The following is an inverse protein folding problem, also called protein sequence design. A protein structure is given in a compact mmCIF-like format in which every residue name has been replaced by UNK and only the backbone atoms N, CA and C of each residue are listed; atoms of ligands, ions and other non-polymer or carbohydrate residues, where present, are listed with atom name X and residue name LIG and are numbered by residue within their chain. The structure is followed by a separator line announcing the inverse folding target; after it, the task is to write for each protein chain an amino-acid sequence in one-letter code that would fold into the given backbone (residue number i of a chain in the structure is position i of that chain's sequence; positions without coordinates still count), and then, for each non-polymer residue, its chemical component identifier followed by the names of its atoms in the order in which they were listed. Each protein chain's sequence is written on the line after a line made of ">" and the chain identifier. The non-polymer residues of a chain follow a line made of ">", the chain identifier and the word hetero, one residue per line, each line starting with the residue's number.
data_IF_936620364804
#
_entry.id   IF_936620364804
#
_cell.length_a   1.000
_cell.length_b   1.000
_cell.length_c   1.000
_cell.angle_alpha   90.00
_cell.angle_beta   90.00
_cell.angle_gamma   90.00
#
_symmetry.space_group_name_H-M   'P 1'
#
loop_
_entity.id
_entity.type
_entity.pdbx_description
1 polymer ?
#
# COMPACT_ATOMS: atom_id res chain seq x y z
N UNK A 1 29.15 -23.25 21.06
CA UNK A 1 28.99 -21.98 20.36
C UNK A 1 27.81 -22.08 19.30
N UNK A 2 26.88 -20.94 19.41
CA UNK A 2 25.98 -20.42 18.30
C UNK A 2 26.95 -20.64 16.48
N UNK A 3 25.63 -21.14 15.65
CA UNK A 3 26.74 -21.05 14.25
C UNK A 3 27.51 -20.12 13.50
N UNK A 4 27.23 -18.63 14.30
CA UNK A 4 28.66 -17.52 13.90
C UNK A 4 29.13 -16.87 15.34
N UNK A 5 29.30 -18.06 16.28
CA UNK A 5 29.79 -17.41 17.19
C UNK A 5 31.73 -16.66 17.14
N UNK A 6 32.13 -17.06 16.04
CA UNK A 6 33.31 -16.49 15.76
C UNK A 6 33.27 -15.55 15.11
N UNK A 7 32.30 -14.75 14.56
CA UNK A 7 32.06 -13.73 13.71
C UNK A 7 31.97 -12.55 14.45
N UNK A 8 32.08 -11.11 14.09
CA UNK A 8 31.57 -10.23 14.51
C UNK A 8 29.47 -10.38 14.35
N UNK A 9 28.97 -10.25 15.38
CA UNK A 9 27.30 -10.51 14.93
C UNK A 9 26.89 -9.58 16.02
N UNK A 10 25.31 -9.09 15.37
CA UNK A 10 24.39 -8.15 16.04
C UNK A 10 23.26 -8.51 15.64
N UNK A 11 22.57 -7.88 16.80
CA UNK A 11 20.93 -8.52 16.36
C UNK A 11 20.42 -6.92 16.82
N UNK A 12 19.22 -6.28 15.86
CA UNK A 12 18.81 -5.07 15.94
C UNK A 12 17.52 -5.17 15.56
N UNK A 13 16.47 -4.23 16.21
CA UNK A 13 14.97 -4.30 16.54
C UNK A 13 14.98 -2.90 16.00
N UNK A 14 14.62 -2.09 14.87
CA UNK A 14 14.72 -1.12 14.23
C UNK A 14 12.94 -0.60 13.86
N UNK A 15 12.65 0.53 14.46
CA UNK A 15 11.24 1.14 13.94
C UNK A 15 10.79 1.82 14.73
N UNK A 16 9.70 2.39 14.65
CA UNK A 16 9.24 3.50 15.44
C UNK A 16 8.77 3.59 16.87
N UNK A 17 9.91 4.23 17.47
CA UNK A 17 9.49 3.76 19.22
C UNK A 17 8.33 3.11 19.91
N UNK A 18 7.34 4.81 19.54
CA UNK A 18 6.29 4.55 19.20
C UNK A 18 4.85 3.63 18.27
N UNK A 19 5.51 3.31 17.86
CA UNK A 19 4.62 1.58 16.92
C UNK A 19 4.63 0.44 17.30
N UNK A 20 3.91 -0.30 18.09
CA UNK A 20 4.75 -1.46 18.17
C UNK A 20 4.31 -2.79 17.03
N UNK A 21 4.14 -1.68 15.60
CA UNK A 21 3.62 -2.20 14.44
C UNK A 21 4.60 -1.99 13.16
N UNK A 22 5.11 -2.80 12.61
CA UNK A 22 6.10 -2.75 11.43
C UNK A 22 7.47 -2.26 11.73
N UNK A 23 7.65 -3.11 12.73
CA UNK A 23 9.37 -3.23 13.01
C UNK A 23 10.41 -3.63 12.54
N UNK A 24 11.52 -4.04 11.83
CA UNK A 24 12.29 -4.56 11.54
C UNK A 24 13.60 -5.06 11.99
N UNK A 25 13.28 -6.67 12.05
CA UNK A 25 14.67 -7.54 12.99
C UNK A 25 15.30 -7.79 12.00
N UNK A 26 16.60 -7.62 12.26
CA UNK A 26 18.26 -7.80 11.77
C UNK A 26 18.38 -8.92 12.73
N UNK A 27 19.20 -9.92 11.91
CA UNK A 27 20.60 -10.56 13.11
C UNK A 27 21.54 -10.30 11.22
N UNK A 28 22.75 -10.19 12.13
CA UNK A 28 23.64 -9.91 11.19
C UNK A 28 25.26 -10.47 11.40
N UNK A 29 25.84 -10.90 11.15
CA UNK A 29 27.35 -11.31 11.33
C UNK A 29 28.20 -11.39 10.04
N UNK A 30 29.18 -10.40 10.50
CA UNK A 30 29.95 -10.42 9.21
C UNK A 30 31.64 -10.64 9.91
N UNK A 31 32.40 -11.05 9.27
CA UNK A 31 34.21 -10.96 9.80
C UNK A 31 34.58 -9.43 9.47
N UNK A 32 35.41 -9.29 10.76
CA UNK A 32 35.81 -7.78 10.64
C UNK A 32 36.97 -7.18 9.46
N UNK A 33 35.92 -6.32 8.59
CA UNK A 33 36.32 -5.85 7.53
C UNK A 33 37.79 -4.60 7.75
N UNK A 34 38.43 -5.09 8.39
CA UNK A 34 39.38 -4.10 8.17
C UNK A 34 39.73 -3.44 7.02
N UNK A 35 39.77 -2.73 5.70
CA UNK A 35 39.73 -2.73 4.68
C UNK A 35 39.41 -3.30 3.85
N UNK A 36 37.96 -3.70 3.47
CA UNK A 36 37.56 -4.12 2.18
C UNK A 36 37.50 -2.94 1.33
N UNK A 37 38.21 -3.03 0.04
CA UNK A 37 38.32 -2.00 -0.88
C UNK A 37 36.98 -1.40 -1.23
N UNK A 38 36.67 0.08 -1.51
CA UNK A 38 35.45 0.27 -1.98
C UNK A 38 35.11 -0.57 -3.06
N UNK A 39 33.99 -1.32 -3.20
CA UNK A 39 33.75 -2.05 -4.28
C UNK A 39 33.31 -1.10 -4.90
N UNK A 40 33.77 -1.09 -6.60
CA UNK A 40 33.91 -0.18 -8.03
C UNK A 40 32.33 -0.77 -8.34
N UNK A 41 31.69 -1.92 -8.21
CA UNK A 41 30.83 -2.38 -8.88
C UNK A 41 29.46 -1.80 -7.83
N UNK A 42 28.68 -1.04 -8.60
CA UNK A 42 27.73 -0.41 -8.10
C UNK A 42 26.36 -1.35 -7.67
N UNK A 43 26.29 -2.41 -8.32
CA UNK A 43 25.63 -3.58 -8.64
C UNK A 43 25.37 -4.90 -7.68
N UNK A 44 26.41 -4.49 -6.96
CA UNK A 44 26.09 -5.81 -5.29
C UNK A 44 26.16 -4.63 -4.40
N UNK A 45 25.41 -3.21 -4.68
CA UNK A 45 25.49 -2.55 -3.28
C UNK A 45 24.46 -2.49 -2.44
N UNK A 46 23.42 -3.05 -2.82
CA UNK A 46 21.88 -3.02 -2.25
C UNK A 46 21.29 -4.12 -2.29
N UNK A 47 20.35 -3.95 -1.33
CA UNK A 47 19.39 -4.67 -1.16
C UNK A 47 17.91 -4.16 -0.62
N UNK A 48 16.69 -3.83 -1.22
CA UNK A 48 15.87 -3.07 -1.21
C UNK A 48 14.07 -3.86 -0.94
N UNK A 49 13.60 -3.91 -0.15
CA UNK A 49 12.43 -4.77 0.87
C UNK A 49 11.45 -3.60 0.68
N UNK A 50 10.47 -3.76 0.16
CA UNK A 50 9.03 -2.99 0.59
C UNK A 50 8.17 -4.17 1.29
N UNK A 51 7.31 -3.41 2.24
CA UNK A 51 6.48 -4.72 2.75
C UNK A 51 5.43 -3.61 2.92
N UNK A 52 3.72 -3.89 2.45
CA UNK A 52 3.19 -3.09 1.76
C UNK A 52 2.03 -3.76 2.44
N UNK A 53 0.72 -3.15 3.20
CA UNK A 53 -0.21 -3.69 3.82
C UNK A 53 -1.77 -2.23 3.51
N UNK A 54 -3.08 -3.43 4.03
CA UNK A 54 -3.92 -2.76 3.65
C UNK A 54 -3.85 -2.31 2.22
N UNK A 55 -3.60 -3.03 0.87
CA UNK A 55 -3.82 -3.02 -0.04
C UNK A 55 -5.22 -2.08 -0.69
N UNK A 56 -5.18 -1.80 -1.56
CA UNK A 56 -6.20 -0.95 -2.35
C UNK A 56 -6.99 -2.23 -2.88
N UNK A 57 -8.64 -1.98 -2.73
CA UNK A 57 -9.39 -3.24 -2.85
C UNK A 57 -9.48 -3.61 -4.35
N UNK A 58 -9.77 -2.83 -4.99
CA UNK A 58 -9.65 -2.96 -6.90
C UNK A 58 -8.23 -3.56 -7.29
N UNK A 59 -6.82 -2.95 -6.46
CA UNK A 59 -5.77 -3.65 -7.04
C UNK A 59 -5.35 -5.29 -6.70
N UNK A 60 -5.99 -5.27 -5.10
CA UNK A 60 -6.21 -6.14 -4.57
C UNK A 60 -6.32 -8.05 -5.34
N UNK A 61 -7.76 -7.34 -6.02
CA UNK A 61 -8.65 -7.61 -6.70
C UNK A 61 -7.95 -8.60 -7.71
N UNK A 62 -7.12 -7.89 -8.44
CA UNK A 62 -6.63 -8.44 -9.56
C UNK A 62 -5.49 -9.98 -9.20
N UNK A 63 -5.16 -10.53 -8.28
CA UNK A 63 -4.88 -11.35 -7.47
C UNK A 63 -5.81 -12.72 -7.30
N UNK A 64 -6.88 -11.99 -7.80
CA UNK A 64 -7.86 -13.29 -7.50
C UNK A 64 -8.28 -14.22 -8.61
N UNK A 65 -8.59 -15.52 -8.60
CA UNK A 65 -8.98 -16.52 -9.85
C UNK A 65 -10.18 -16.04 -10.29
N UNK A 66 -10.50 -15.06 -11.52
CA UNK A 66 -11.79 -15.10 -11.74
C UNK A 66 -11.94 -16.17 -12.52
N UNK A 67 -11.47 -16.88 -13.44
CA UNK A 67 -11.95 -18.26 -14.26
C UNK A 67 -10.58 -19.41 -14.46
N UNK A 68 -10.63 -20.43 -14.98
CA UNK A 68 -9.89 -21.43 -15.17
C UNK A 68 -8.84 -20.97 -15.61
N UNK A 69 -9.28 -20.02 -16.21
CA UNK A 69 -7.92 -19.52 -17.81
C UNK A 69 -7.46 -17.87 -17.25
N UNK A 70 -8.16 -18.16 -15.95
CA UNK A 70 -6.66 -16.78 -15.60
C UNK A 70 -5.72 -16.93 -15.02
N UNK A 71 -4.86 -16.12 -15.81
CA UNK A 71 -3.41 -17.37 -15.82
C UNK A 71 -2.52 -16.05 -14.97
N UNK A 72 -1.70 -16.17 -14.30
CA UNK A 72 -0.25 -15.78 -13.58
C UNK A 72 -0.10 -14.67 -14.50
N UNK A 73 0.45 -14.78 -15.70
CA UNK A 73 0.82 -13.96 -16.05
C UNK A 73 -0.59 -12.89 -17.15
N UNK A 74 -1.93 -12.99 -16.96
CA UNK A 74 -2.56 -11.97 -16.91
C UNK A 74 -2.66 -11.20 -15.49
N UNK A 75 -2.65 -11.82 -14.47
CA UNK A 75 -1.95 -10.79 -12.95
C UNK A 75 -0.97 -10.27 -13.07
N UNK A 76 -0.17 -10.55 -13.87
CA UNK A 76 1.62 -9.56 -13.94
C UNK A 76 0.77 -8.27 -14.82
N UNK A 77 0.71 -8.33 -16.03
CA UNK A 77 0.20 -7.30 -17.15
C UNK A 77 -1.29 -6.50 -16.31
N UNK A 78 -2.06 -7.55 -15.66
CA UNK A 78 -2.83 -6.22 -15.11
C UNK A 78 -2.45 -5.27 -13.94
N UNK A 79 -2.06 -6.18 -13.12
CA UNK A 79 -1.01 -5.54 -12.09
C UNK A 79 -0.26 -4.52 -12.44
N UNK A 80 0.28 -4.55 -13.87
CA UNK A 80 1.51 -3.49 -13.86
C UNK A 80 2.81 -3.79 -13.47
N UNK A 81 2.96 -5.38 -12.41
CA UNK A 81 4.06 -5.45 -12.18
C UNK A 81 5.09 -5.62 -13.24
N UNK A 82 5.08 -5.96 -14.31
CA UNK A 82 5.67 -6.33 -15.65
C UNK A 82 6.72 -4.68 -15.81
N UNK A 83 5.96 -3.73 -15.38
CA UNK A 83 6.16 -2.29 -15.56
C UNK A 83 7.53 -1.85 -14.16
N UNK A 84 7.51 -2.65 -13.31
CA UNK A 84 8.17 -1.97 -12.22
C UNK A 84 9.56 -2.23 -12.94
N UNK A 85 10.46 -3.28 -13.19
CA UNK A 85 11.76 -3.66 -14.17
C UNK A 85 11.10 -3.96 -15.33
N UNK A 86 10.97 -2.99 -16.79
CA UNK A 86 10.39 -3.56 -17.94
C UNK A 86 11.26 -4.35 -18.18
N UNK A 87 12.69 -4.67 -18.15
CA UNK A 87 13.74 -5.65 -18.57
C UNK A 87 13.85 -7.19 -18.12
N UNK A 88 13.02 -6.98 -16.81
CA UNK A 88 12.73 -8.18 -16.04
C UNK A 88 12.44 -9.34 -17.27
N UNK A 89 12.58 -10.97 -17.05
CA UNK A 89 12.26 -11.94 -17.35
C UNK A 89 11.55 -12.51 -16.27
N UNK A 90 10.22 -12.52 -16.88
CA UNK A 90 9.58 -12.64 -15.26
C UNK A 90 8.85 -14.31 -15.82
N UNK A 91 9.31 -14.74 -14.10
CA UNK A 91 8.60 -16.02 -13.89
C UNK A 91 7.57 -15.82 -12.79
N UNK A 92 6.29 -16.01 -13.36
CA UNK A 92 5.35 -16.09 -12.32
C UNK A 92 4.18 -17.17 -11.87
N UNK A 93 3.63 -17.12 -11.05
CA UNK A 93 2.86 -18.07 -10.37
C UNK A 93 1.76 -17.44 -9.36
N UNK A 94 0.44 -17.90 -10.06
CA UNK A 94 -1.16 -17.43 -9.24
C UNK A 94 -1.32 -18.76 -8.09
N UNK A 95 -1.85 -18.42 -7.56
CA UNK A 95 -2.21 -19.46 -6.22
C UNK A 95 -3.40 -19.63 -6.43
N UNK A 96 -4.12 -20.93 -5.62
CA UNK A 96 -6.07 -21.16 -6.00
C UNK A 96 -6.07 -20.95 -3.87
N UNK A 97 -7.31 -20.50 -4.15
CA UNK A 97 -8.18 -20.10 -4.56
C UNK A 97 -7.78 -18.52 -5.53
N UNK A 98 -6.79 -17.71 -4.57
CA UNK A 98 -6.04 -16.54 -4.91
C UNK A 98 -4.83 -16.51 -4.19
N UNK A 99 -3.89 -15.81 -4.74
CA UNK A 99 -2.98 -15.16 -4.36
C UNK A 99 -1.61 -15.02 -5.18
N UNK A 100 -0.60 -14.18 -5.34
CA UNK A 100 0.73 -14.47 -6.45
C UNK A 100 2.11 -14.26 -6.60
N UNK A 101 2.81 -14.94 -7.06
CA UNK A 101 4.40 -14.54 -6.68
C UNK A 101 4.72 -14.90 -7.94
N UNK A 102 5.81 -13.93 -8.24
CA UNK A 102 6.95 -13.89 -9.20
C UNK A 102 8.43 -13.66 -9.00
N UNK A 103 9.31 -13.77 -9.86
CA UNK A 103 10.57 -13.60 -9.57
C UNK A 103 10.80 -12.57 -11.16
N UNK A 104 11.90 -12.08 -10.82
CA UNK A 104 12.07 -11.35 -12.37
C UNK A 104 13.58 -11.45 -12.34
N UNK A 105 14.28 -11.27 -13.66
CA UNK A 105 15.59 -11.30 -13.21
C UNK A 105 16.17 -10.32 -15.11
N UNK A 106 17.22 -9.67 -14.72
CA UNK A 106 17.51 -8.93 -15.65
C UNK A 106 19.11 -8.84 -15.43
N UNK A 107 20.05 -9.94 -16.03
CA UNK A 107 21.69 -10.43 -15.68
C UNK A 107 21.67 -10.23 -14.30
N UNK A 108 22.41 -9.48 -13.49
CA UNK A 108 22.55 -9.33 -11.93
C UNK A 108 21.13 -8.90 -11.35
N UNK A 109 20.52 -8.41 -11.73
CA UNK A 109 19.14 -7.75 -11.49
C UNK A 109 18.38 -8.79 -10.60
N UNK A 110 17.55 -8.61 -9.71
CA UNK A 110 16.65 -10.24 -9.33
C UNK A 110 15.87 -8.78 -8.73
N UNK A 111 14.55 -9.25 -8.87
CA UNK A 111 13.58 -8.64 -7.96
C UNK A 111 12.23 -10.29 -7.70
N UNK A 112 11.60 -9.87 -6.64
CA UNK A 112 10.87 -11.06 -6.26
C UNK A 112 9.41 -10.24 -5.84
N UNK A 113 8.11 -10.66 -6.11
CA UNK A 113 7.26 -10.38 -5.12
C UNK A 113 6.13 -11.32 -5.09
N UNK A 114 5.37 -10.83 -3.71
CA UNK A 114 4.58 -11.99 -3.01
C UNK A 114 2.94 -11.27 -2.69
N UNK A 115 1.85 -11.89 -2.94
CA UNK A 115 0.81 -11.24 -2.66
C UNK A 115 -0.41 -12.45 -1.96
N UNK A 116 -0.57 -11.67 -0.76
CA UNK A 116 -1.61 -12.25 -0.04
C UNK A 116 -3.08 -10.96 -0.17
N UNK A 117 -3.74 -11.13 -1.59
CA UNK A 117 -4.94 -10.31 -1.61
C UNK A 117 -6.25 -10.15 -0.55
N UNK A 118 -6.45 -11.07 0.22
CA UNK A 118 -7.40 -10.94 1.19
C UNK A 118 -7.70 -9.97 2.07
N UNK A 119 -8.84 -9.39 1.79
CA UNK A 119 -9.37 -7.83 2.71
C UNK A 119 -9.09 -8.01 4.52
N UNK A 120 -9.28 -7.28 4.76
CA UNK A 120 -8.74 -7.52 6.33
C UNK A 120 -7.36 -7.54 6.45
N UNK A 121 -6.80 -8.28 5.70
CA UNK A 121 -4.97 -8.83 6.32
C UNK A 121 -4.33 -8.62 4.97
N UNK A 122 -4.71 -8.05 3.73
CA UNK A 122 -3.86 -7.71 2.59
C UNK A 122 -2.07 -7.51 2.66
N UNK A 123 -1.69 -8.05 2.40
CA UNK A 123 -0.30 -8.02 2.18
C UNK A 123 -0.02 -7.97 0.94
N UNK A 124 1.23 -7.42 0.34
CA UNK A 124 2.49 -7.40 -0.45
C UNK A 124 3.86 -6.84 -0.81
N UNK A 125 4.71 -7.69 -0.81
CA UNK A 125 5.92 -7.47 -0.49
C UNK A 125 6.88 -7.22 -2.19
N UNK A 126 7.49 -6.65 -1.79
CA UNK A 126 8.35 -6.45 -3.02
C UNK A 126 9.94 -6.19 -2.80
N UNK A 127 11.01 -7.11 -3.03
CA UNK A 127 12.32 -7.38 -2.99
C UNK A 127 13.05 -6.74 -4.02
N UNK A 128 13.99 -5.94 -4.18
CA UNK A 128 15.23 -6.28 -5.38
C UNK A 128 16.59 -6.24 -4.59
N UNK A 129 17.57 -6.25 -5.94
CA UNK A 129 18.88 -6.51 -5.59
C UNK A 129 19.79 -6.76 -7.17
N UNK A 130 21.09 -6.30 -6.84
CA UNK A 130 21.80 -6.20 -8.66
C UNK A 130 21.16 -5.63 -9.06
N UNK A 131 20.81 -4.46 -9.21
CA UNK A 131 20.53 -3.05 -9.96
C UNK A 131 21.89 -2.32 -9.94
N UNK A 132 22.17 -1.47 -10.89
CA UNK A 132 22.58 0.30 -10.74
C UNK A 132 21.85 1.17 -10.33
N UNK A 133 22.26 1.60 -9.01
CA UNK A 133 21.81 2.72 -8.45
C UNK A 133 21.92 4.25 -9.09
N UNK A 134 22.74 4.06 -10.21
CA UNK A 134 22.81 5.41 -10.98
C UNK A 134 21.68 5.14 -11.91
N UNK A 135 21.40 4.04 -12.76
CA UNK A 135 20.36 3.72 -13.64
C UNK A 135 19.14 3.75 -13.25
N UNK A 136 18.86 3.21 -11.82
CA UNK A 136 17.65 2.83 -11.36
C UNK A 136 17.66 3.68 -9.82
N UNK A 137 16.69 4.87 -10.08
CA UNK A 137 16.02 6.00 -8.83
C UNK A 137 15.53 5.32 -8.15
N UNK A 138 15.47 5.42 -6.43
CA UNK A 138 15.06 4.90 -5.80
C UNK A 138 13.59 5.05 -5.87
N UNK A 139 13.08 6.81 -5.76
CA UNK A 139 12.03 7.23 -5.91
C UNK A 139 10.99 6.68 -6.74
N UNK A 140 11.91 6.39 -8.09
CA UNK A 140 10.73 5.89 -9.47
C UNK A 140 10.51 4.74 -9.16
N UNK A 141 11.88 3.57 -8.56
CA UNK A 141 11.39 2.54 -8.20
C UNK A 141 10.01 2.13 -6.96
N UNK A 142 10.08 2.33 -6.13
CA UNK A 142 9.02 2.21 -5.15
C UNK A 142 7.69 3.31 -5.85
N UNK A 143 7.80 4.19 -6.47
CA UNK A 143 6.80 4.93 -7.05
C UNK A 143 6.27 3.92 -8.08
N UNK A 144 6.76 2.82 -8.76
CA UNK A 144 6.16 1.53 -9.90
C UNK A 144 5.51 0.83 -8.64
N UNK A 145 6.41 0.23 -7.90
CA UNK A 145 5.54 -0.57 -7.13
C UNK A 145 4.43 -0.06 -6.25
N UNK A 146 4.33 0.78 -6.11
CA UNK A 146 3.28 2.05 -5.43
C UNK A 146 1.79 1.27 -6.34
N UNK A 147 2.16 2.07 -7.59
CA UNK A 147 1.06 2.08 -8.58
C UNK A 147 0.60 0.36 -8.46
N UNK A 148 1.17 -0.56 -8.29
CA UNK A 148 0.45 -2.12 -8.40
C UNK A 148 -0.24 -2.19 -7.11
N UNK A 149 -0.19 -2.00 -6.70
CA UNK A 149 -0.59 -2.33 -5.16
C UNK A 149 -1.44 -1.05 -4.77
N UNK A 150 -0.97 -0.27 -4.10
CA UNK A 150 -1.89 1.12 -3.44
C UNK A 150 -1.96 0.92 -1.82
N UNK A 151 -1.16 0.59 -1.41
CA UNK A 151 -1.20 0.04 0.12
C UNK A 151 -1.78 1.54 0.87
N UNK A 152 -2.43 1.29 1.94
CA UNK A 152 -2.80 2.07 2.94
C UNK A 152 -1.21 2.93 4.25
N UNK A 153 -0.35 1.81 4.44
CA UNK A 153 0.81 1.46 4.67
C UNK A 153 1.56 1.10 4.49
N UNK A 154 2.78 1.16 4.42
CA UNK A 154 4.02 0.46 3.34
C UNK A 154 5.50 0.71 4.44
N UNK A 155 6.36 -0.02 4.26
CA UNK A 155 8.01 0.47 4.64
C UNK A 155 8.60 0.27 3.42
N UNK A 156 9.78 1.05 3.77
CA UNK A 156 11.01 0.08 2.40
C UNK A 156 12.11 0.25 3.83
N UNK A 157 13.05 -0.58 3.49
CA UNK A 157 14.34 -1.77 3.62
C UNK A 157 15.35 -1.44 2.51
N UNK A 158 16.36 -0.59 2.98
CA UNK A 158 17.73 -0.58 2.49
C UNK A 158 18.71 -0.74 3.16
N UNK A 159 18.80 -2.03 2.37
CA UNK A 159 20.51 -2.45 3.30
C UNK A 159 21.58 -2.04 2.15
N UNK A 160 22.26 -1.67 2.64
CA UNK A 160 23.99 -0.88 2.17
C UNK A 160 24.43 -2.59 2.67
N UNK A 161 25.38 -3.32 1.31
CA UNK A 161 26.39 -4.31 1.99
C UNK A 161 27.71 -2.94 1.77
N UNK A 162 28.36 -3.20 2.85
CA UNK A 162 29.93 -2.91 3.20
C UNK A 162 30.58 -2.79 1.65
N UNK A 163 31.38 -1.56 1.90
CA UNK A 163 32.21 -1.32 1.01
C UNK A 163 31.60 -0.49 -0.46
N UNK A 164 30.06 0.39 -0.29
CA UNK A 164 29.15 0.79 -0.92
C UNK A 164 30.02 2.16 -0.27
N UNK A 165 30.27 3.29 -1.81
CA UNK A 165 30.89 4.02 -2.07
C UNK A 165 29.81 5.22 -1.22
N UNK A 166 30.23 6.89 -0.81
CA UNK A 166 28.84 7.76 -0.25
C UNK A 166 27.99 7.86 -1.39
N UNK A 167 28.00 7.75 -2.57
CA UNK A 167 26.92 7.97 -3.18
C UNK A 167 25.04 6.60 -3.23
N UNK A 168 25.82 5.56 -2.79
CA UNK A 168 24.79 4.55 -2.61
C UNK A 168 24.44 5.47 -1.01
N UNK A 169 24.76 5.51 0.07
CA UNK A 169 24.40 5.83 1.46
C UNK A 169 23.09 7.49 0.90
N UNK A 170 23.60 8.19 -0.34
CA UNK A 170 22.55 9.11 -0.34
C UNK A 170 21.40 8.50 -1.20
N UNK A 171 21.33 7.63 -2.21
CA UNK A 171 20.66 6.61 -3.10
C UNK A 171 19.51 6.37 -2.01
N UNK A 172 20.08 6.00 -1.17
CA UNK A 172 19.03 4.94 0.49
C UNK A 172 18.40 6.26 0.50
N UNK A 173 18.76 7.02 1.10
CA UNK A 173 18.10 8.08 1.43
C UNK A 173 16.85 9.16 0.53
N UNK A 174 17.25 8.75 -0.71
CA UNK A 174 16.94 9.55 -1.62
C UNK A 174 14.95 9.65 -1.41
N UNK A 175 14.28 8.49 -0.70
CA UNK A 175 12.63 8.67 -1.30
C UNK A 175 11.60 9.03 0.22
N UNK A 176 12.62 10.38 0.87
CA UNK A 176 11.20 10.72 2.59
C UNK A 176 10.35 11.33 1.30
N UNK A 177 10.43 11.39 -0.19
CA UNK A 177 9.10 12.27 -0.43
C UNK A 177 8.69 11.27 -1.73
N UNK A 178 7.33 10.94 -1.54
CA UNK A 178 6.70 9.98 -2.24
C UNK A 178 4.92 10.42 -2.11
N UNK A 179 4.61 10.41 -3.45
CA UNK A 179 3.48 11.05 -4.08
C UNK A 179 2.07 10.43 -3.28
N UNK A 180 1.32 11.11 -2.80
CA UNK A 180 -0.01 10.42 -2.22
C UNK A 180 0.58 9.57 -0.51
N UNK A 181 1.78 9.99 -0.10
CA UNK A 181 2.05 9.29 1.31
C UNK A 181 2.89 10.20 1.63
N UNK A 182 2.34 10.18 3.58
CA UNK A 182 3.55 10.62 4.08
C UNK A 182 4.42 9.98 4.50
N UNK A 183 5.87 10.47 4.49
CA UNK A 183 6.45 9.69 5.73
C UNK A 183 6.71 10.11 7.18
N UNK A 184 6.36 8.95 8.08
CA UNK A 184 6.35 8.24 9.18
C UNK A 184 7.71 8.61 9.92
N UNK A 185 9.10 8.11 9.59
CA UNK A 185 9.81 7.81 10.49
C UNK A 185 10.76 7.12 9.41
N UNK A 186 12.56 7.84 9.86
CA UNK A 186 13.33 7.21 8.64
C UNK A 186 14.77 6.86 9.58
N UNK A 187 14.96 5.60 10.14
CA UNK A 187 15.97 5.26 10.51
C UNK A 187 17.00 4.65 10.09
N UNK A 188 17.92 4.86 10.32
CA UNK A 188 19.41 4.77 9.74
C UNK A 188 20.52 4.16 10.82
N UNK A 189 20.46 2.73 10.53
CA UNK A 189 21.24 1.82 11.74
C UNK A 189 22.47 1.06 10.96
N UNK A 190 24.04 1.57 11.40
CA UNK A 190 25.42 1.52 10.98
C UNK A 190 25.06 -0.47 11.72
N UNK A 191 25.37 -1.22 10.79
CA UNK A 191 26.31 -2.67 10.35
C UNK A 191 27.18 -3.28 10.49
N UNK A 192 27.47 -4.20 11.44
CA UNK A 192 29.06 -4.70 11.39
C UNK A 192 29.52 -5.18 9.95
N UNK A 193 30.90 -5.08 9.79
CA UNK A 193 31.26 -5.08 8.37
C UNK A 193 30.99 -3.48 7.56
N UNK A 194 31.02 -2.45 8.30
CA UNK A 194 30.40 -1.31 7.33
C UNK A 194 29.67 -1.19 6.33
N UNK A 195 28.79 -1.87 6.47
CA UNK A 195 27.21 -1.80 5.82
C UNK A 195 26.36 -0.94 6.53
N UNK A 196 25.50 -0.41 6.03
CA UNK A 196 24.04 0.08 6.45
C UNK A 196 22.89 -0.49 6.37
N UNK A 197 21.83 -0.25 6.91
CA UNK A 197 20.25 0.32 6.99
C UNK A 197 19.97 1.52 6.63
N UNK A 198 19.05 1.46 6.48
CA UNK A 198 17.93 2.47 6.04
C UNK A 198 16.64 1.61 6.17
N UNK A 199 15.79 2.06 7.50
CA UNK A 199 14.03 1.59 7.40
C UNK A 199 13.53 2.90 7.27
N UNK A 200 12.48 3.24 6.30
CA UNK A 200 11.58 4.28 6.42
C UNK A 200 10.39 3.68 6.02
N UNK A 201 9.35 4.20 7.03
CA UNK A 201 7.91 3.75 7.26
C UNK A 201 6.76 5.07 6.51
N UNK A 202 5.62 4.90 6.21
CA UNK A 202 4.85 5.69 5.17
C UNK A 202 3.66 5.33 5.74
N UNK A 203 2.58 6.34 5.61
CA UNK A 203 1.15 5.90 5.13
C UNK A 203 0.62 6.66 4.45
N UNK A 204 -0.64 6.28 3.80
CA UNK A 204 -1.28 6.95 2.74
C UNK A 204 -2.12 8.20 3.71
N UNK A 205 -2.14 9.72 2.48
CA UNK A 205 -2.46 11.00 2.59
C UNK A 205 -4.08 10.82 2.15
N UNK A 206 -5.00 10.36 2.75
CA UNK A 206 -6.78 10.53 2.77
C UNK A 206 -6.55 12.30 2.48
N UNK A 207 -6.49 12.73 0.65
CA UNK A 207 -7.09 14.08 0.71
C UNK A 207 -8.36 13.91 1.43
N UNK A 208 -8.39 15.11 2.39
CA UNK A 208 -10.23 15.45 2.60
C UNK A 208 -10.65 15.85 1.45
N UNK A 209 -11.77 14.65 1.07
CA UNK A 209 -13.01 15.35 0.47
C UNK A 209 -13.41 16.50 1.00
N UNK A 210 -13.19 17.24 0.04
CA UNK A 210 -13.96 18.69 0.27
C UNK A 210 -15.12 18.46 0.37
N UNK A 211 -16.06 18.42 1.16
CA UNK A 211 -17.30 18.63 0.96
C UNK A 211 -17.76 19.88 0.72
N UNK A 212 -17.92 19.96 -0.78
CA UNK A 212 -18.57 21.19 -1.35
C UNK A 212 -19.80 21.25 -0.75
N UNK A 213 -19.80 22.84 0.19
CA UNK A 213 -20.83 23.52 0.75
C UNK A 213 -21.93 22.49 -0.93
N UNK A 214 -23.33 22.12 -0.30
CA UNK A 214 -24.51 22.32 -1.48
C UNK A 214 -24.74 24.16 -1.84
N UNK A 215 -24.16 24.07 -3.11
CA UNK A 215 -24.66 25.67 -3.67
C UNK A 215 -26.54 25.43 -2.93
N UNK A 216 -27.27 26.15 -1.80
CA UNK A 216 -27.84 26.81 -1.73
C UNK A 216 -28.57 27.67 -3.31
N UNK A 217 -29.13 26.94 -4.26
CA UNK A 217 -29.93 27.45 -5.30
C UNK A 217 -31.06 28.30 -4.38
N UNK A 218 -30.37 29.86 -4.51
CA UNK A 218 -31.31 30.79 -4.24
C UNK A 218 -32.49 30.98 -5.40
N UNK A 219 -33.36 30.85 -5.12
CA UNK A 219 -34.69 30.93 -6.07
C UNK A 219 -34.94 32.72 -5.84
N UNK A 220 -35.45 33.17 -7.11
CA UNK A 220 -35.48 34.51 -6.98
C UNK A 220 -37.45 34.59 -6.77
N UNK A 221 -37.33 35.31 -5.73
CA UNK A 221 -38.20 36.19 -5.24
C UNK A 221 -38.94 37.14 -6.14
N UNK A 222 -40.49 36.83 -5.84
CA UNK A 222 -41.78 37.09 -6.75
C UNK A 222 -42.37 37.50 -5.52
N UNK A 223 -42.53 39.11 -5.40
CA UNK A 223 -43.52 39.75 -4.81
C UNK A 223 -44.93 40.32 -5.73
N UNK A 224 -45.97 40.49 -4.94
CA UNK A 224 -47.38 40.29 -4.12
C UNK A 224 -48.34 39.98 -4.86
N UNK A 225 -49.28 39.18 -3.63
CA UNK A 225 -50.47 39.80 -3.61
C UNK A 225 -51.15 39.07 -1.99
N UNK A 226 -51.55 39.83 -0.89
CA UNK A 226 -52.27 39.33 0.24
C UNK A 226 -53.79 39.35 -0.59
N UNK A 227 -54.48 38.75 0.03
CA UNK A 227 -56.00 38.29 0.64
C UNK A 227 -56.39 36.54 0.95
N UNK A 228 -56.92 37.22 2.59
CA UNK A 228 -57.25 35.53 3.03
C UNK A 228 -58.78 35.27 1.93
N UNK A 229 -58.84 33.66 2.05
CA UNK A 229 -60.18 33.62 2.14
C UNK A 229 -60.16 31.90 2.19
N UNK A 230 -60.97 31.28 3.94
CA UNK A 230 -61.78 29.96 3.92
C UNK A 230 -61.24 28.53 3.76
N UNK A 231 -61.48 27.87 4.46
CA UNK A 231 -61.32 26.44 4.54
C UNK A 231 -62.93 26.06 3.39
N UNK A 232 -63.00 25.19 2.42
CA UNK A 232 -63.70 24.51 2.22
C UNK A 232 -62.79 23.02 1.51
N UNK A 233 -63.08 22.06 2.39
CA UNK A 233 -62.86 20.62 1.50
C UNK A 233 -64.07 20.49 0.57
N UNK A 234 -63.92 20.46 -0.89
CA UNK A 234 -65.11 19.29 -1.37
C UNK A 234 -64.40 17.90 -2.22
N UNK A 235 -65.18 16.71 -2.09
CA UNK A 235 -66.13 16.62 -2.46
C UNK A 235 -66.77 14.95 -2.31
N UNK A 236 -68.07 14.76 -2.48
CA UNK A 236 -69.01 15.16 -2.60
C UNK A 236 -70.38 14.44 -2.28
N UNK A 237 -72.17 14.89 -2.55
CA UNK A 237 -72.92 13.61 -3.15
C UNK A 237 -73.53 12.33 -1.87
N UNK A 238 -74.57 13.19 -1.10
CA UNK A 238 -75.58 12.54 -1.40
C UNK A 238 -75.98 11.17 -0.60
N UNK A 239 -77.04 11.40 0.42
CA UNK A 239 -78.11 10.19 0.33
C UNK A 239 -77.92 9.36 1.72
N UNK A 240 -79.03 9.98 2.59
CA UNK A 240 -80.16 9.49 3.27
C UNK A 240 -79.78 8.26 4.25
N UNK A 241 -79.86 8.11 5.54
CA UNK A 241 -80.40 7.09 6.22
C UNK A 241 -79.87 6.16 6.86
N UNK A 242 -79.87 6.70 8.46
CA UNK A 242 -80.26 5.63 9.95
C UNK A 242 -79.62 4.85 10.37
N UNK A 243 -79.41 5.08 11.85
CA UNK A 243 -79.19 3.84 12.80
C UNK A 243 -77.68 3.25 13.42
N UNK A 244 -77.91 3.92 14.50
CA UNK A 244 -77.81 2.92 15.67
C UNK A 244 -76.57 1.97 16.25
N UNK A 245 -75.90 2.40 17.00
CA UNK A 245 -74.76 2.11 17.59
C UNK A 245 -74.26 0.22 17.57
N UNK A 246 -72.72 0.69 18.13
CA UNK A 246 -71.69 -0.71 18.20
C UNK A 246 -70.41 -0.28 18.91
N UNK A 247 -69.94 -0.56 20.37
CA UNK A 247 -68.69 -0.42 20.53
C UNK A 247 -68.02 -1.91 20.03
N UNK A 248 -66.42 -1.76 20.55
CA UNK A 248 -65.65 -2.58 20.03
C UNK A 248 -65.22 -4.01 20.66
N UNK A 249 -64.38 -4.77 19.86
CA UNK A 249 -63.92 -5.75 20.58
C UNK A 249 -62.14 -6.27 19.78
N UNK A 250 -61.53 -6.12 20.16
CA UNK A 250 -60.33 -7.18 21.22
C UNK A 250 -59.69 -8.25 20.68
N UNK A 251 -58.54 -7.90 20.36
CA UNK A 251 -57.72 -9.83 20.04
C UNK A 251 -57.79 -10.32 19.27
N UNK A 252 -56.49 -11.01 18.85
CA UNK A 252 -55.73 -11.63 18.91
C UNK A 252 -54.49 -12.63 18.04
N UNK A 253 -53.63 -12.26 17.61
CA UNK A 253 -52.37 -13.31 17.49
C UNK A 253 -51.41 -12.54 16.62
#
# INVERSE_FOLDING_TARGET
>A
MGFFGSLNSNAYVIGHPTSANRNWHIYVASKDSKSLPLCKDQTSAVTLEMCMTGLDKMKAGVFYKKSADYSAAEMTKMSGINEIMPNHVICDFDFDPCGYSMNGIDGTALSTVHVTPEDGFSYASYEAMGFDCGEVKLKGLVQRVLKCFGPRDFSVAVTCHGGSGVGVQWWATECADVEGYMCDSVVRQELPGGGCLVYITFHEVKEAKERTPAKMMNMPCWKDVAEEEEMVLGLGGGGAGGGMMGRPYISSL
#
